data_IF_081973640263
#
_entry.id   IF_081973640263
#
_cell.length_a   1.000
_cell.length_b   1.000
_cell.length_c   1.000
_cell.angle_alpha   90.00
_cell.angle_beta   90.00
_cell.angle_gamma   90.00
#
_symmetry.space_group_name_H-M   'P 1'
#
loop_
_entity.id
_entity.type
_entity.pdbx_description
1 polymer ?
#
# COMPACT_ATOMS: atom_id res chain seq x y z
N UNK A 1 -20.02 -15.32 -1.48
CA UNK A 1 -20.06 -14.15 -2.06
C UNK A 1 -19.11 -13.69 -2.16
N UNK A 2 -18.38 -12.84 -2.45
CA UNK A 2 -17.12 -11.93 -2.48
C UNK A 2 -17.29 -10.65 -1.84
N UNK A 3 -16.74 -10.46 -0.74
CA UNK A 3 -16.86 -9.06 0.53
C UNK A 3 -16.45 -7.93 0.15
N UNK A 4 -15.21 -8.03 -0.80
CA UNK A 4 -14.41 -7.16 -1.46
C UNK A 4 -16.10 -6.01 -2.20
N UNK A 5 -15.92 -4.86 -1.68
CA UNK A 5 -16.55 -3.53 -2.90
C UNK A 5 -15.90 -3.67 -4.11
N UNK A 6 -17.58 -3.69 -5.01
CA UNK A 6 -17.53 -3.41 -6.40
C UNK A 6 -16.26 -2.85 -7.16
N UNK A 7 -15.71 -1.75 -6.58
CA UNK A 7 -14.68 -0.93 -7.17
C UNK A 7 -13.05 -1.64 -6.89
N UNK A 8 -12.77 -2.27 -5.99
CA UNK A 8 -12.10 -3.07 -5.52
C UNK A 8 -11.79 -4.10 -6.96
N UNK A 9 -13.21 -5.14 -6.89
CA UNK A 9 -12.95 -5.99 -7.69
C UNK A 9 -12.57 -5.59 -9.29
N UNK A 10 -13.33 -4.47 -9.87
CA UNK A 10 -12.65 -3.67 -10.98
C UNK A 10 -11.08 -3.30 -11.00
N UNK A 11 -11.22 -2.94 -9.92
CA UNK A 11 -9.65 -2.29 -9.79
C UNK A 11 -8.63 -3.84 -9.88
N UNK A 12 -9.33 -4.90 -9.43
CA UNK A 12 -8.07 -6.13 -9.67
C UNK A 12 -8.21 -6.75 -11.07
N UNK A 13 -9.27 -6.21 -11.70
CA UNK A 13 -9.54 -6.89 -12.78
C UNK A 13 -8.81 -6.34 -13.72
N UNK A 14 -9.00 -4.55 -13.62
CA UNK A 14 -8.15 -3.68 -14.74
C UNK A 14 -6.87 -3.96 -14.20
N UNK A 15 -6.22 -4.50 -13.03
CA UNK A 15 -4.47 -4.55 -13.59
C UNK A 15 -3.94 -5.84 -14.06
N UNK A 16 -5.37 -7.18 -14.02
CA UNK A 16 -4.80 -8.07 -15.31
C UNK A 16 -4.97 -7.73 -16.29
N UNK A 17 -5.62 -7.37 -17.26
CA UNK A 17 -5.83 -6.67 -18.22
C UNK A 17 -4.89 -6.20 -18.99
N UNK A 18 -3.77 -6.18 -19.32
CA UNK A 18 -3.04 -4.94 -19.29
C UNK A 18 -3.23 -3.43 -19.18
N UNK A 19 -3.14 -2.98 -17.97
CA UNK A 19 -3.71 -1.49 -17.59
C UNK A 19 -2.79 -0.54 -18.06
N UNK A 20 -3.18 0.50 -18.40
CA UNK A 20 -2.90 1.50 -19.21
C UNK A 20 -2.62 2.70 -18.08
N UNK A 21 -1.70 3.27 -18.32
CA UNK A 21 -0.89 3.96 -17.63
C UNK A 21 -1.86 5.38 -16.22
N UNK A 22 -3.01 5.94 -17.45
CA UNK A 22 -4.16 6.66 -16.53
C UNK A 22 -4.79 5.67 -15.34
N UNK A 23 -4.98 4.26 -15.57
CA UNK A 23 -5.63 3.66 -14.72
C UNK A 23 -4.78 3.07 -13.42
N UNK A 24 -3.51 2.43 -13.51
CA UNK A 24 -2.34 2.51 -12.61
C UNK A 24 -2.82 3.83 -11.55
N UNK A 25 -2.96 5.34 -11.86
CA UNK A 25 -2.58 6.42 -11.46
C UNK A 25 -4.11 6.63 -10.31
N UNK A 26 -4.71 5.90 -11.49
CA UNK A 26 -6.54 6.33 -10.87
C UNK A 26 -6.47 5.32 -9.73
N UNK A 27 -5.73 3.74 -9.21
CA UNK A 27 -5.60 3.26 -8.48
C UNK A 27 -4.83 3.67 -7.11
N UNK A 28 -3.80 4.15 -7.51
CA UNK A 28 -2.72 4.49 -6.54
C UNK A 28 -3.54 5.73 -5.85
N UNK A 29 -4.21 6.44 -6.63
CA UNK A 29 -4.62 7.82 -5.86
C UNK A 29 -5.71 7.69 -5.55
N UNK A 30 -6.79 6.86 -5.25
CA UNK A 30 -7.87 6.35 -4.74
C UNK A 30 -7.13 5.62 -3.81
N UNK A 31 -6.37 4.48 -3.58
CA UNK A 31 -5.93 4.06 -2.51
C UNK A 31 -5.45 5.08 -1.87
N UNK A 32 -4.10 5.96 -2.05
CA UNK A 32 -3.60 6.77 -1.05
C UNK A 32 -4.53 7.87 -0.47
N UNK A 33 -5.92 8.31 -0.66
CA UNK A 33 -7.11 9.30 -0.61
C UNK A 33 -7.42 8.44 0.47
N UNK A 34 -7.96 7.27 0.44
CA UNK A 34 -9.19 6.25 1.20
C UNK A 34 -8.43 6.32 2.43
N UNK A 35 -7.11 5.61 2.26
CA UNK A 35 -6.09 4.72 3.48
C UNK A 35 -5.27 6.14 4.10
N UNK A 36 -4.92 7.30 3.00
CA UNK A 36 -3.95 8.04 3.70
C UNK A 36 -2.14 7.37 3.97
N UNK A 37 -0.96 7.11 3.32
CA UNK A 37 0.29 6.67 3.48
C UNK A 37 0.62 6.68 5.10
N UNK A 38 0.11 7.29 6.33
CA UNK A 38 0.48 7.26 7.40
C UNK A 38 -0.42 5.77 8.04
N UNK A 39 -2.05 6.18 7.61
CA UNK A 39 -2.96 5.37 8.15
C UNK A 39 -2.91 3.69 7.55
N UNK A 40 -1.95 3.63 6.24
CA UNK A 40 -1.84 2.39 5.99
C UNK A 40 -0.38 1.92 6.98
N UNK A 41 0.77 2.83 7.10
CA UNK A 41 1.42 2.45 8.01
C UNK A 41 1.47 1.99 9.38
N UNK A 42 0.62 2.46 10.28
CA UNK A 42 -0.19 2.23 11.28
C UNK A 42 -0.81 1.20 11.37
N UNK A 43 -1.63 0.63 10.41
CA UNK A 43 -2.17 -0.46 10.07
C UNK A 43 -1.31 -1.99 9.86
N UNK A 44 -0.43 -1.11 9.37
CA UNK A 44 0.78 -2.34 8.70
C UNK A 44 1.73 -2.89 9.95
N UNK A 45 1.97 -1.94 11.06
CA UNK A 45 2.49 -1.87 11.77
C UNK A 45 1.45 -2.44 13.23
N UNK A 46 0.25 -2.09 13.30
CA UNK A 46 0.10 -3.24 14.13
C UNK A 46 -0.52 -4.63 13.89
N UNK A 47 -0.61 -4.96 12.38
CA UNK A 47 -0.58 -6.15 11.82
C UNK A 47 1.37 -7.04 12.39
N UNK A 48 1.97 -6.16 11.93
CA UNK A 48 3.06 -6.34 12.41
C UNK A 48 3.73 -6.77 13.74
N UNK A 49 3.10 -5.95 14.83
CA UNK A 49 3.02 -6.29 16.70
C UNK A 49 2.37 -7.41 16.40
N UNK A 50 1.34 -7.85 16.40
CA UNK A 50 0.34 -8.51 16.40
C UNK A 50 0.71 -10.32 16.07
N UNK A 51 1.58 -9.98 15.13
CA UNK A 51 2.26 -11.69 15.01
C UNK A 51 3.37 -11.97 15.32
N UNK A 52 4.22 -10.75 16.08
CA UNK A 52 5.27 -10.93 16.87
C UNK A 52 4.76 -11.08 17.99
N UNK A 53 3.89 -10.53 18.20
CA UNK A 53 3.43 -10.73 20.12
C UNK A 53 2.91 -12.37 20.07
N UNK A 54 2.33 -12.82 19.19
CA UNK A 54 1.48 -13.98 19.37
C UNK A 54 2.45 -15.56 19.69
N UNK A 55 2.26 -16.02 21.03
CA UNK A 55 2.61 -17.13 21.50
C UNK A 55 2.43 -18.25 20.49
N UNK A 56 2.44 -18.71 19.57
CA UNK A 56 1.60 -19.69 18.90
C UNK A 56 2.53 -20.51 17.92
N UNK A 57 4.08 -19.50 17.68
CA UNK A 57 5.31 -19.92 17.01
C UNK A 57 6.14 -20.92 17.64
N UNK A 58 6.51 -22.39 17.28
CA UNK A 58 7.75 -22.50 18.11
C UNK A 58 9.14 -22.17 17.87
N UNK A 59 9.60 -22.34 18.99
CA UNK A 59 10.95 -21.72 19.44
C UNK A 59 12.41 -21.33 18.42
N UNK A 60 12.86 -21.94 17.49
CA UNK A 60 13.68 -22.03 16.83
C UNK A 60 13.90 -20.93 15.14
N UNK A 61 12.19 -21.75 14.86
CA UNK A 61 11.66 -20.95 13.29
C UNK A 61 11.10 -19.39 13.85
N UNK A 62 11.22 -19.12 15.51
CA UNK A 62 10.84 -17.62 15.86
C UNK A 62 11.74 -16.47 15.02
N UNK A 63 13.35 -16.88 15.32
CA UNK A 63 14.20 -15.71 15.24
C UNK A 63 14.05 -15.66 13.55
N UNK A 64 14.46 -16.04 12.55
CA UNK A 64 14.69 -15.56 10.70
C UNK A 64 13.16 -15.33 11.06
N UNK A 65 11.99 -16.16 11.48
CA UNK A 65 10.41 -15.73 10.79
C UNK A 65 10.45 -14.57 11.38
N UNK A 66 10.49 -13.93 12.63
CA UNK A 66 10.16 -12.92 13.25
C UNK A 66 11.20 -11.50 12.30
N UNK A 67 12.43 -12.25 11.77
CA UNK A 67 13.28 -11.43 11.39
C UNK A 67 12.83 -10.69 10.06
N UNK A 68 11.92 -11.64 8.83
CA UNK A 68 11.77 -11.49 7.98
C UNK A 68 10.73 -10.65 7.70
N UNK A 69 9.55 -10.79 8.92
CA UNK A 69 8.78 -10.04 8.99
C UNK A 69 8.70 -8.76 9.11
N UNK A 70 10.14 -8.17 10.11
CA UNK A 70 10.31 -7.20 10.57
C UNK A 70 10.68 -6.35 9.04
N UNK A 71 11.57 -7.49 8.32
CA UNK A 71 12.18 -6.44 7.27
C UNK A 71 11.19 -6.64 6.00
N UNK A 72 9.98 -7.68 5.49
CA UNK A 72 8.62 -6.72 5.83
C UNK A 72 8.26 -6.13 5.45
N UNK A 73 7.86 -5.38 6.56
CA UNK A 73 7.38 -4.11 7.11
C UNK A 73 8.29 -2.66 6.97
N UNK A 74 9.60 -2.97 7.26
CA UNK A 74 10.66 -1.99 6.61
C UNK A 74 10.46 -1.78 5.13
N UNK A 75 10.69 -2.88 4.32
CA UNK A 75 10.46 -3.14 2.84
C UNK A 75 8.73 -2.32 2.16
N UNK A 76 7.92 -2.79 3.06
CA UNK A 76 6.71 -2.34 2.57
C UNK A 76 6.48 -0.35 3.03
N UNK A 77 6.56 0.03 4.31
CA UNK A 77 7.34 1.32 4.92
C UNK A 77 7.69 2.13 3.14
N UNK A 78 8.74 1.82 3.01
CA UNK A 78 9.84 2.18 1.73
C UNK A 78 8.95 2.30 0.45
N UNK A 79 8.40 1.36 0.59
CA UNK A 79 7.50 1.58 -0.78
C UNK A 79 6.14 2.00 -0.70
N UNK A 80 5.57 2.48 0.06
CA UNK A 80 4.46 3.34 0.46
C UNK A 80 5.02 4.73 0.13
N UNK A 81 5.96 4.72 1.05
CA UNK A 81 6.91 6.23 0.89
C UNK A 81 6.72 6.51 -0.24
N UNK A 82 7.63 6.10 -1.28
CA UNK A 82 7.92 6.34 -2.48
C UNK A 82 6.76 6.33 -3.42
N UNK A 83 5.70 5.01 -3.37
CA UNK A 83 4.28 5.59 -4.61
C UNK A 83 3.57 7.18 -3.65
N UNK A 84 3.49 7.28 -2.31
CA UNK A 84 3.08 8.61 -2.06
C UNK A 84 3.47 9.56 -2.52
N UNK A 85 5.34 9.93 -2.61
CA UNK A 85 6.23 10.69 -2.99
C UNK A 85 5.85 10.87 -4.66
N UNK A 86 5.60 9.68 -5.41
CA UNK A 86 5.10 9.67 -6.81
C UNK A 86 3.76 10.61 -6.93
N UNK A 87 2.89 9.80 -6.15
CA UNK A 87 1.67 10.90 -5.77
C UNK A 87 1.44 12.16 -5.99
N UNK A 88 2.31 12.76 -4.53
CA UNK A 88 2.21 13.86 -4.59
C UNK A 88 3.15 14.91 -5.77
N UNK A 89 4.49 14.46 -6.32
CA UNK A 89 4.54 15.33 -7.78
C UNK A 89 4.03 14.96 -8.70
N UNK A 90 3.41 14.16 -8.95
CA UNK A 90 2.33 14.26 -9.93
C UNK A 90 0.77 15.37 -9.40
N UNK A 91 0.43 14.96 -8.85
CA UNK A 91 -0.89 16.56 -7.55
C UNK A 91 -0.39 17.96 -8.22
N UNK A 92 0.88 18.29 -7.82
CA UNK A 92 1.59 19.22 -7.80
C UNK A 92 2.13 19.54 -9.16
N UNK A 93 2.48 18.53 -9.95
CA UNK A 93 2.55 19.08 -11.94
C UNK A 93 0.98 19.13 -12.34
N UNK A 94 0.23 18.48 -11.80
CA UNK A 94 -1.12 19.09 -12.21
C UNK A 94 -1.69 20.37 -11.66
N UNK A 95 -1.44 20.79 -10.68
CA UNK A 95 -1.88 21.95 -9.93
C UNK A 95 -1.05 23.33 -10.62
N UNK A 96 0.52 23.07 -11.08
CA UNK A 96 0.58 23.90 -11.50
C UNK A 96 1.01 24.10 -13.09
N UNK A 97 -0.01 23.10 -13.58
CA UNK A 97 -0.59 23.27 -14.97
C UNK A 97 -1.94 24.04 -15.28
N UNK A 98 -2.24 23.82 -14.21
CA UNK A 98 -3.77 24.65 -13.89
C UNK A 98 -3.68 26.25 -13.41
N UNK A 99 -2.36 26.29 -12.97
CA UNK A 99 -2.44 27.97 -12.64
C UNK A 99 -2.06 28.15 -13.93
N UNK A 100 -1.07 27.92 -14.76
CA UNK A 100 -0.55 28.71 -16.13
C UNK A 100 -1.38 28.66 -17.00
N UNK A 101 -2.47 28.34 -17.41
CA UNK A 101 -4.38 28.76 -18.07
C UNK A 101 -4.71 29.32 -17.19
#
# INVERSE_FOLDING_TARGET
>A
MSTLPQTLRNYKQQLTENPGKQQLWAIIRDYIRYYSAEGIKEELWMLTIGILSSDHSEEVEKGLDRQNRIFFYEHSLLFIDAVNQLYRLQENKKAKRKSKS
#
